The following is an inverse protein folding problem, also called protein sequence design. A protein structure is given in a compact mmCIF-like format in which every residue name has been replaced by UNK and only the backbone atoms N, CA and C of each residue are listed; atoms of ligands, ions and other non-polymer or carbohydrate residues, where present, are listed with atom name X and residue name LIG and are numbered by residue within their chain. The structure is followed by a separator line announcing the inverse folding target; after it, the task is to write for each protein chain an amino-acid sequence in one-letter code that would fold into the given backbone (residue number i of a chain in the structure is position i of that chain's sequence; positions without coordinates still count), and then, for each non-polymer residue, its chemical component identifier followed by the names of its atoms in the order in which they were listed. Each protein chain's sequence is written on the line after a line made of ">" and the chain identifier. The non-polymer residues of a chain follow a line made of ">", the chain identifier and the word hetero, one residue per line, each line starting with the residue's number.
data_IF_790262423584
#
_entry.id   IF_790262423584
#
_cell.length_a   1.000
_cell.length_b   1.000
_cell.length_c   1.000
_cell.angle_alpha   90.00
_cell.angle_beta   90.00
_cell.angle_gamma   90.00
#
_symmetry.space_group_name_H-M   'P 1'
#
loop_
_entity.id
_entity.type
_entity.pdbx_description
1 polymer ?
#
# COMPACT_ATOMS: atom_id res chain seq x y z
N UNK A 1 -8.49 -4.58 -10.90
CA UNK A 1 -7.25 -4.48 -10.35
C UNK A 1 -6.50 -5.41 -10.19
N UNK A 2 -5.27 -5.76 -11.03
CA UNK A 2 -4.01 -6.14 -11.06
C UNK A 2 -3.05 -5.69 -10.39
N UNK A 3 -1.81 -6.11 -9.67
CA UNK A 3 -0.36 -5.63 -8.80
C UNK A 3 0.29 -6.96 -9.33
N UNK A 4 1.60 -6.82 -9.62
CA UNK A 4 2.36 -7.21 -9.67
C UNK A 4 3.33 -6.86 -8.93
N UNK A 5 3.75 -7.64 -7.54
CA UNK A 5 5.34 -7.19 -7.20
C UNK A 5 6.37 -7.78 -7.96
N UNK A 6 7.06 -7.22 -8.04
CA UNK A 6 7.83 -7.64 -8.96
C UNK A 6 9.65 -7.94 -7.72
N UNK A 7 9.49 -7.25 -7.21
CA UNK A 7 10.35 -6.96 -5.63
C UNK A 7 10.18 -6.52 -4.51
N UNK A 8 10.13 -7.25 -3.59
CA UNK A 8 9.08 -7.30 -2.11
C UNK A 8 10.50 -6.20 -1.43
N UNK A 9 9.89 -5.26 -1.13
CA UNK A 9 10.57 -4.24 0.30
C UNK A 9 11.12 -5.17 1.33
N UNK A 10 11.79 -4.76 2.32
CA UNK A 10 12.17 -4.98 3.15
C UNK A 10 11.01 -5.61 4.30
N UNK A 11 9.67 -4.99 4.61
CA UNK A 11 8.84 -5.47 5.13
C UNK A 11 7.80 -4.55 4.24
N UNK A 12 7.18 -4.99 3.55
CA UNK A 12 5.91 -4.47 3.02
C UNK A 12 4.21 -5.57 3.40
N UNK A 13 3.33 -5.12 3.74
CA UNK A 13 1.79 -5.83 4.49
C UNK A 13 1.10 -4.22 3.86
N UNK A 14 -0.12 -5.14 3.66
CA UNK A 14 -1.49 -4.34 3.80
C UNK A 14 -2.10 -4.04 4.62
N UNK A 15 -2.26 -3.07 5.42
CA UNK A 15 -2.89 -2.03 6.55
C UNK A 15 -3.92 -1.29 6.10
N UNK A 16 -4.81 -1.11 7.37
CA UNK A 16 -6.07 -0.02 6.69
C UNK A 16 -6.13 0.22 8.22
N UNK A 17 -7.15 1.05 8.93
CA UNK A 17 -7.27 1.92 9.67
C UNK A 17 -7.14 0.92 11.34
N UNK A 18 -7.41 -0.21 11.31
CA UNK A 18 -7.17 -1.27 11.94
C UNK A 18 -8.65 -1.45 12.61
N UNK A 19 -8.41 -2.24 13.76
CA UNK A 19 -9.96 -2.67 14.62
C UNK A 19 -10.04 -2.05 16.19
N UNK A 20 -10.85 -1.68 16.03
CA UNK A 20 -11.11 -0.73 17.36
C UNK A 20 -12.29 -1.59 18.45
N UNK A 21 -12.27 -1.08 20.06
CA UNK A 21 -13.46 -2.06 20.50
C UNK A 21 -13.80 -3.15 20.86
N UNK A 22 -12.50 -4.17 19.95
CA UNK A 22 -12.46 -5.43 20.14
C UNK A 22 -11.03 -6.43 21.39
N UNK A 23 -10.75 -5.33 22.21
CA UNK A 23 -9.70 -5.56 23.20
C UNK A 23 -10.83 -6.56 24.40
N UNK A 24 -12.04 -6.42 24.61
CA UNK A 24 -12.37 -7.44 25.48
C UNK A 24 -12.20 -8.43 25.20
N UNK A 25 -12.40 -8.97 23.94
CA UNK A 25 -12.50 -10.24 23.45
C UNK A 25 -10.82 -10.97 23.11
N UNK A 26 -9.61 -9.72 23.50
CA UNK A 26 -8.51 -10.81 23.44
C UNK A 26 -7.89 -10.04 22.00
N UNK A 27 -8.13 -9.21 21.12
CA UNK A 27 -7.68 -8.64 19.71
C UNK A 27 -7.29 -7.01 19.97
N UNK A 28 -6.17 -6.78 19.78
CA UNK A 28 -5.31 -5.87 20.07
C UNK A 28 -5.69 -5.32 18.52
N UNK A 29 -5.73 -3.85 18.66
CA UNK A 29 -5.82 -2.87 17.84
C UNK A 29 -4.66 -3.03 16.87
N UNK A 30 -4.88 -3.43 15.54
CA UNK A 30 -4.25 -3.75 14.35
C UNK A 30 -4.12 -2.04 13.61
N UNK A 31 -3.71 -2.19 12.40
CA UNK A 31 -3.81 -1.18 11.17
C UNK A 31 -2.40 -0.49 10.68
N UNK A 32 -2.66 0.60 10.23
CA UNK A 32 -1.68 1.62 9.71
C UNK A 32 -0.78 2.08 11.08
N UNK A 33 0.72 1.88 11.04
CA UNK A 33 1.36 2.58 11.99
C UNK A 33 1.24 4.07 12.37
N UNK A 34 1.75 5.08 11.36
CA UNK A 34 1.26 6.39 10.96
C UNK A 34 -0.38 6.27 10.33
N UNK A 35 -1.27 6.33 11.06
CA UNK A 35 -2.54 6.80 10.70
C UNK A 35 -3.10 7.88 9.80
N UNK A 36 -2.48 9.12 9.93
CA UNK A 36 -2.46 10.51 9.13
C UNK A 36 -2.12 9.94 7.63
N UNK A 37 -1.28 9.31 7.50
CA UNK A 37 -0.39 9.18 6.32
C UNK A 37 -1.57 8.09 5.63
N UNK A 38 -1.51 7.59 6.13
CA UNK A 38 -2.80 6.21 5.51
C UNK A 38 -3.89 7.10 5.14
N UNK A 39 -4.37 7.92 5.60
CA UNK A 39 -5.95 8.90 5.47
C UNK A 39 -5.92 9.04 4.36
N UNK A 40 -4.45 10.55 4.61
CA UNK A 40 -3.61 11.13 3.70
C UNK A 40 -3.50 10.51 2.06
N UNK A 41 -2.93 9.69 2.27
CA UNK A 41 -2.97 8.52 0.87
C UNK A 41 -3.99 8.34 -0.14
N UNK A 42 -5.33 7.90 0.72
CA UNK A 42 -6.41 7.38 0.80
C UNK A 42 -7.63 8.76 0.14
N UNK A 43 -6.89 9.63 0.79
CA UNK A 43 -8.27 10.94 0.42
C UNK A 43 -7.48 11.44 -0.93
N UNK A 44 -6.20 11.61 -0.80
CA UNK A 44 -6.05 11.83 -2.41
C UNK A 44 -5.90 11.28 -3.46
N UNK A 45 -6.58 9.84 -3.11
CA UNK A 45 -6.61 9.09 -4.75
C UNK A 45 -8.45 8.52 -4.28
N UNK A 46 -9.08 9.56 -3.48
CA UNK A 46 -10.74 9.73 -3.44
C UNK A 46 -11.28 8.69 -2.72
N UNK A 47 -10.01 7.81 -1.70
CA UNK A 47 -10.64 6.50 -1.10
C UNK A 47 -11.62 7.08 0.07
N UNK A 48 -12.33 6.16 0.31
CA UNK A 48 -12.59 6.11 1.90
C UNK A 48 -10.79 6.60 2.76
N UNK A 49 -10.88 7.21 3.92
CA UNK A 49 -10.11 7.37 5.16
C UNK A 49 -9.18 5.58 5.77
N UNK A 50 -10.07 4.93 5.65
CA UNK A 50 -9.98 3.95 6.44
C UNK A 50 -9.68 2.61 5.09
N UNK A 51 -9.41 3.36 4.20
CA UNK A 51 -9.45 1.80 2.77
C UNK A 51 -7.75 1.19 3.14
N UNK A 52 -7.72 0.28 2.80
CA UNK A 52 -6.52 -0.67 2.80
C UNK A 52 -5.48 0.05 1.82
N UNK A 53 -4.38 0.14 1.94
CA UNK A 53 -2.97 0.56 1.57
C UNK A 53 -1.93 -0.15 1.69
N UNK A 54 -0.73 -0.50 0.98
CA UNK A 54 0.38 -0.52 0.81
C UNK A 54 1.08 0.02 2.04
N UNK A 55 1.87 -0.65 3.49
CA UNK A 55 2.69 0.08 4.37
C UNK A 55 4.19 -0.79 4.23
N UNK A 56 5.37 0.26 4.12
CA UNK A 56 6.57 0.03 3.48
C UNK A 56 7.36 0.77 4.33
N UNK A 57 7.91 -0.86 5.21
CA UNK A 57 9.45 0.30 6.23
C UNK A 57 10.74 0.48 6.06
N UNK A 58 11.07 0.90 6.15
CA UNK A 58 12.46 1.39 5.49
C UNK A 58 12.84 1.20 4.29
N UNK A 59 12.55 0.01 3.53
CA UNK A 59 12.66 0.17 1.47
C UNK A 59 11.39 -0.43 1.13
N UNK A 60 10.94 0.31 0.29
CA UNK A 60 10.00 0.12 -0.34
C UNK A 60 9.63 -1.42 -1.10
N UNK A 61 8.78 -1.66 -2.21
CA UNK A 61 8.31 -2.42 -2.99
C UNK A 61 8.73 -1.78 -4.35
N UNK A 62 9.34 -2.99 -5.29
CA UNK A 62 9.10 -3.15 -7.04
C UNK A 62 7.57 -3.41 -7.78
N UNK A 63 6.53 -2.67 -7.88
CA UNK A 63 5.45 -3.33 -8.46
C UNK A 63 5.16 -2.50 -9.76
N UNK A 64 4.21 -3.55 -10.13
CA UNK A 64 3.70 -3.36 -12.18
C UNK A 64 1.82 -3.13 -11.73
N UNK A 65 1.75 -2.51 -12.25
CA UNK A 65 -0.08 -2.53 -12.71
C UNK A 65 -0.25 -2.89 -13.67
N UNK A 66 -1.39 -3.41 -13.74
CA UNK A 66 -1.89 -4.32 -15.37
C UNK A 66 -3.00 -3.05 -15.69
N UNK A 67 -3.40 -2.00 -15.14
CA UNK A 67 -4.27 -1.25 -15.98
C UNK A 67 -3.56 0.53 -15.16
N UNK A 68 -4.21 1.42 -15.87
CA UNK A 68 -4.01 2.52 -15.37
C UNK A 68 -4.81 2.71 -13.90
N UNK A 69 -3.82 3.38 -13.33
CA UNK A 69 -4.20 3.92 -12.11
C UNK A 69 -3.68 5.14 -11.40
N UNK A 70 -4.52 5.29 -10.33
CA UNK A 70 -4.57 6.19 -10.05
C UNK A 70 -3.50 6.37 -8.35
N UNK A 71 -2.27 6.53 -8.13
CA UNK A 71 -1.86 6.87 -6.74
C UNK A 71 -1.55 7.66 -6.12
N UNK A 72 -1.47 7.52 -5.01
CA UNK A 72 -0.80 8.52 -4.01
C UNK A 72 0.30 7.85 -2.97
N UNK A 73 1.49 8.20 -2.66
CA UNK A 73 2.57 8.18 -1.84
C UNK A 73 2.83 8.73 -0.62
N UNK A 74 2.65 8.69 0.69
CA UNK A 74 2.87 9.46 1.55
C UNK A 74 3.76 8.67 2.88
N UNK A 75 4.38 9.70 3.94
CA UNK A 75 4.77 9.58 5.04
C UNK A 75 6.08 9.16 4.70
N UNK A 76 7.07 8.13 4.52
CA UNK A 76 8.61 8.59 4.03
C UNK A 76 8.86 9.07 2.85
N UNK A 77 10.07 9.41 3.15
CA UNK A 77 10.49 9.33 1.32
C UNK A 77 11.34 8.76 0.55
N UNK A 78 10.63 7.67 -0.20
CA UNK A 78 11.64 6.89 -0.56
C UNK A 78 12.25 6.43 -1.82
N UNK A 79 12.24 7.82 -2.68
CA UNK A 79 12.32 8.08 -3.76
C UNK A 79 12.07 7.57 -4.76
N UNK A 80 10.61 7.19 -4.94
CA UNK A 80 9.29 6.51 -5.91
C UNK A 80 9.56 6.93 -7.46
N UNK A 81 9.72 5.98 -8.26
CA UNK A 81 10.04 5.99 -9.39
C UNK A 81 9.29 5.69 -10.31
N UNK A 82 8.65 5.94 -11.42
CA UNK A 82 7.59 5.45 -12.07
C UNK A 82 8.79 5.24 -13.53
N UNK A 83 8.73 3.70 -13.96
CA UNK A 83 9.89 3.60 -15.12
C UNK A 83 10.90 4.38 -14.61
N UNK A 84 11.27 4.89 -15.85
CA UNK A 84 12.93 6.02 -15.98
C UNK A 84 12.83 7.16 -15.48
N UNK A 85 11.36 7.47 -15.23
CA UNK A 85 10.58 8.87 -14.89
C UNK A 85 11.38 9.79 -13.50
N UNK A 86 11.14 10.95 -13.44
CA UNK A 86 11.42 11.39 -11.73
C UNK A 86 11.02 11.05 -10.98
N UNK A 87 11.39 11.25 -9.81
CA UNK A 87 11.13 10.85 -8.46
C UNK A 87 9.26 10.86 -8.47
N UNK A 88 8.43 10.71 -7.77
CA UNK A 88 7.28 10.92 -7.70
C UNK A 88 7.48 12.01 -6.85
N UNK A 89 6.20 13.14 -6.97
CA UNK A 89 5.89 13.33 -5.57
C UNK A 89 5.14 13.20 -4.51
N UNK A 90 5.48 13.45 -3.47
CA UNK A 90 5.11 12.82 -2.09
C UNK A 90 3.82 13.69 -2.00
N UNK A 91 2.78 13.22 -1.34
CA UNK A 91 1.96 13.76 -1.04
C UNK A 91 0.91 14.30 -2.38
N UNK A 92 1.14 13.56 -3.01
CA UNK A 92 0.11 14.46 -4.17
C UNK A 92 -0.07 12.85 -4.95
N UNK A 93 -1.85 12.88 -5.59
CA UNK A 93 -1.79 11.72 -6.61
C UNK A 93 -0.99 11.83 -7.91
N UNK A 94 -0.93 10.68 -8.31
CA UNK A 94 -0.18 10.17 -9.39
C UNK A 94 -1.00 9.27 -10.22
N UNK A 95 -0.97 9.66 -11.48
CA UNK A 95 -1.69 8.74 -12.62
C UNK A 95 -0.51 7.52 -13.25
N UNK A 96 -0.63 6.56 -13.17
CA UNK A 96 0.45 5.73 -13.51
C UNK A 96 -0.18 4.89 -14.81
N UNK A 97 0.77 4.57 -15.47
CA UNK A 97 0.26 4.20 -16.98
C UNK A 97 0.29 2.33 -16.86
N UNK A 98 -0.89 1.72 -17.21
CA UNK A 98 -0.75 0.52 -17.57
C UNK A 98 0.82 -0.26 -17.52
N UNK A 99 1.36 -1.39 -16.94
CA UNK A 99 2.54 -2.01 -17.62
C UNK A 99 3.81 -1.08 -17.00
N UNK A 100 3.49 0.38 -16.40
CA UNK A 100 4.22 0.93 -15.71
C UNK A 100 4.93 0.11 -14.55
N UNK A 101 6.19 0.19 -13.97
CA UNK A 101 7.15 -0.50 -12.92
C UNK A 101 7.14 0.83 -11.96
N UNK A 102 6.78 0.81 -10.97
CA UNK A 102 6.96 1.34 -9.77
C UNK A 102 7.72 1.53 -8.77
N UNK A 103 9.00 1.70 -9.01
CA UNK A 103 10.31 1.49 -7.51
C UNK A 103 9.93 2.24 -6.81
N UNK A 104 10.08 1.76 -5.49
CA UNK A 104 10.16 2.71 -4.45
C UNK A 104 11.59 1.80 -3.48
N UNK A 105 12.22 2.76 -3.21
CA UNK A 105 13.71 2.41 -2.69
C UNK A 105 13.63 2.92 -1.14
N UNK A 106 15.18 2.77 -0.69
CA UNK A 106 15.37 2.93 0.94
C UNK A 106 14.70 4.73 0.99
N UNK A 107 14.69 4.48 2.37
CA UNK A 107 14.31 6.17 2.94
C UNK A 107 15.31 6.55 2.98
N UNK A 108 14.71 7.90 2.79
CA UNK A 108 15.97 9.29 2.59
C UNK A 108 15.67 9.45 4.08
N UNK A 109 14.49 9.57 4.37
CA UNK A 109 13.77 10.54 5.56
C UNK A 109 12.64 9.91 5.92
N UNK A 110 11.88 9.70 7.38
CA UNK A 110 10.98 9.10 7.80
C UNK A 110 11.63 7.07 7.69
N UNK A 111 10.22 6.40 8.49
CA UNK A 111 10.71 5.40 8.34
C UNK A 111 9.48 4.38 7.91
N UNK A 112 7.79 4.72 7.91
CA UNK A 112 7.12 3.92 7.15
C UNK A 112 5.92 5.31 5.84
N UNK A 113 6.56 4.38 4.80
CA UNK A 113 5.38 5.05 3.93
C UNK A 113 4.41 4.30 3.60
N UNK A 114 3.06 4.93 2.22
CA UNK A 114 1.70 4.29 2.45
C UNK A 114 1.52 4.57 1.09
N UNK A 115 1.44 4.10 0.68
CA UNK A 115 0.67 3.71 -1.15
C UNK A 115 -0.62 3.07 -1.23
N UNK A 116 -0.90 4.31 -1.40
CA UNK A 116 -2.87 4.22 -1.53
C UNK A 116 -3.08 3.81 -3.51
N UNK A 117 -4.35 3.53 -3.47
CA UNK A 117 -4.76 3.16 -5.04
C UNK A 117 -5.87 3.40 -4.93
N UNK A 118 -6.68 3.84 -5.96
CA UNK A 118 -7.98 4.25 -6.07
C UNK A 118 -8.54 3.25 -6.56
N UNK A 119 -9.71 3.04 -5.75
CA UNK A 119 -10.85 2.05 -5.66
C UNK A 119 -10.28 0.99 -4.47
N UNK A 120 -9.12 1.08 -4.00
CA UNK A 120 -9.02 0.38 -2.58
C UNK A 120 -8.07 -1.02 -3.08
N UNK A 121 -6.95 -1.91 -2.49
CA UNK A 121 -7.18 -3.07 -2.50
C UNK A 121 -8.05 -3.86 -2.41
N UNK A 122 -7.93 -4.87 -3.18
CA UNK A 122 -9.44 -6.20 -2.80
C UNK A 122 -8.66 -7.43 -2.27
N UNK A 123 -8.31 -6.95 -0.28
CA UNK A 123 -7.90 -7.92 0.26
C UNK A 123 -9.23 -8.82 1.21
N UNK A 124 -9.16 -9.77 1.32
CA UNK A 124 -9.96 -10.80 2.34
C UNK A 124 -9.87 -10.39 3.40
N UNK A 125 -10.98 -9.86 4.00
CA UNK A 125 -11.34 -9.26 5.09
C UNK A 125 -11.10 -10.72 6.29
N UNK A 126 -9.75 -10.92 6.72
CA UNK A 126 -9.67 -12.31 8.24
C UNK A 126 -9.94 -11.35 9.08
N UNK A 127 -11.15 -11.59 9.71
CA UNK A 127 -11.97 -11.58 10.63
C UNK A 127 -12.16 -9.32 10.92
N UNK A 128 -12.84 -8.99 9.66
CA UNK A 128 -12.84 -7.98 9.46
C UNK A 128 -12.07 -6.82 8.99
N UNK A 129 -11.82 -5.91 8.40
CA UNK A 129 -11.37 -5.11 7.88
C UNK A 129 -9.56 -5.66 7.29
N UNK A 130 -9.36 -5.61 6.33
CA UNK A 130 -8.11 -6.34 6.01
C UNK A 130 -6.48 -6.46 6.54
N UNK A 131 -5.55 -7.27 7.03
CA UNK A 131 -4.82 -7.72 7.14
C UNK A 131 -4.07 -8.34 6.52
N UNK A 132 -2.77 -8.65 5.50
CA UNK A 132 -2.39 -9.58 4.55
C UNK A 132 -0.49 -8.84 4.57
N UNK A 133 -0.15 -9.99 4.94
CA UNK A 133 1.46 -9.98 4.62
C UNK A 133 2.19 -10.37 3.24
N UNK A 134 2.56 -9.33 2.39
CA UNK A 134 2.95 -9.78 1.30
C UNK A 134 4.24 -10.41 1.08
N UNK A 135 4.52 -11.82 1.72
CA UNK A 135 6.00 -12.20 1.50
C UNK A 135 5.99 -13.45 0.61
N UNK A 136 5.02 -13.93 0.34
CA UNK A 136 4.66 -14.85 -1.05
C UNK A 136 3.02 -14.81 -1.85
N UNK A 137 3.01 -14.22 -2.41
CA UNK A 137 1.91 -14.57 -3.71
C UNK A 137 2.29 -15.51 -4.94
N UNK A 138 2.34 -16.19 -4.63
CA UNK A 138 2.09 -17.00 -5.62
C UNK A 138 0.55 -17.53 -5.34
N UNK A 139 0.42 -17.17 -7.00
CA UNK A 139 -1.64 -17.27 -7.74
C UNK A 139 -1.50 -18.21 -8.01
N UNK A 140 -2.07 -19.11 -6.80
CA UNK A 140 -3.00 -20.74 -7.27
C UNK A 140 -4.52 -20.55 -6.82
N UNK A 141 -5.14 -19.87 -7.14
CA UNK A 141 -6.86 -20.80 -6.55
C UNK A 141 -6.66 -21.83 -6.41
N UNK A 142 -7.01 -22.83 -6.05
CA UNK A 142 -7.41 -24.17 -6.06
C UNK A 142 -8.94 -24.20 -6.76
N UNK A 143 -9.48 -25.26 -7.85
CA UNK A 143 -10.37 -25.04 -8.76
C UNK A 143 -12.07 -25.49 -8.16
N UNK A 144 -12.83 -24.88 -8.55
CA UNK A 144 -14.30 -25.53 -8.19
C UNK A 144 -15.18 -24.67 -7.54
#
# INVERSE_FOLDING_TARGET
>A
MSVVVLEPGLQTTVQDAGRFGLRGVGVVPGGAADAFALRAANALVGNAPGEAALEMTLTGASLRFEQDVLVALCGADMDARAGSGPPLPRWRPVLLRSGTALRIRAARTGVRAYLAVAGGFAVPAVLGPALLNISRATGRTPFS
#
